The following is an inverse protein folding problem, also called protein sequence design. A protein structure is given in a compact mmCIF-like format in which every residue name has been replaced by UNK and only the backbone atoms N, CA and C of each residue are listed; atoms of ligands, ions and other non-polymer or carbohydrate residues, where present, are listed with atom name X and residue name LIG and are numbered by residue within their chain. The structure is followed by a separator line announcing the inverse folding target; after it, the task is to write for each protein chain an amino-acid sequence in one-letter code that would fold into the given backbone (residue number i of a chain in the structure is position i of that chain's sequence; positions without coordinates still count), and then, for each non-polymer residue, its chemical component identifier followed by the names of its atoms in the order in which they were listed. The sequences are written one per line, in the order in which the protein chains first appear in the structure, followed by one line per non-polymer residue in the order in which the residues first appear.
data_IF_933939210820
#
_entry.id   IF_933939210820
#
_cell.length_a   1.000
_cell.length_b   1.000
_cell.length_c   1.000
_cell.angle_alpha   90.00
_cell.angle_beta   90.00
_cell.angle_gamma   90.00
#
_symmetry.space_group_name_H-M   'P 1'
#
loop_
_entity.id
_entity.type
_entity.pdbx_description
1 polymer ?
#
# COMPACT_ATOMS: atom_id res chain seq x y z
N UNK A 1 -13.95 -63.32 -7.77
CA UNK A 1 -13.51 -63.11 -6.83
C UNK A 1 -12.60 -62.10 -7.40
N UNK A 2 -11.59 -61.65 -8.32
CA UNK A 2 -11.35 -61.13 -8.64
C UNK A 2 -11.44 -59.50 -9.51
N UNK A 3 -13.02 -59.46 -10.03
CA UNK A 3 -13.90 -58.35 -9.93
C UNK A 3 -14.42 -57.77 -8.75
N UNK A 4 -14.71 -58.12 -7.65
CA UNK A 4 -14.84 -57.64 -6.71
C UNK A 4 -13.57 -56.60 -5.31
N UNK A 5 -12.15 -57.57 -6.26
CA UNK A 5 -10.98 -57.06 -5.40
C UNK A 5 -10.91 -55.45 -6.20
N UNK A 6 -11.11 -55.26 -7.55
CA UNK A 6 -11.18 -54.68 -8.50
C UNK A 6 -12.00 -53.14 -7.72
N UNK A 7 -13.31 -53.36 -7.95
CA UNK A 7 -14.44 -52.47 -7.26
C UNK A 7 -14.32 -52.13 -5.68
N UNK A 8 -13.48 -52.81 -4.84
CA UNK A 8 -12.85 -52.95 -4.01
C UNK A 8 -11.78 -51.26 -4.19
N UNK A 9 -10.49 -51.51 -4.38
CA UNK A 9 -9.43 -50.63 -4.78
C UNK A 9 -9.96 -49.95 -5.76
N UNK A 10 -11.02 -49.45 -6.09
CA UNK A 10 -11.77 -48.40 -7.35
C UNK A 10 -12.28 -47.15 -6.28
N UNK A 11 -13.48 -48.12 -5.28
CA UNK A 11 -13.96 -47.32 -4.12
C UNK A 11 -12.81 -46.88 -3.30
N UNK A 12 -12.18 -47.55 -2.74
CA UNK A 12 -10.79 -46.90 -1.76
C UNK A 12 -9.87 -45.49 -2.58
N UNK A 13 -9.45 -45.31 -3.52
CA UNK A 13 -9.27 -44.54 -4.02
C UNK A 13 -10.04 -43.31 -4.11
N UNK A 14 -11.24 -43.47 -4.36
CA UNK A 14 -12.60 -41.96 -4.64
C UNK A 14 -12.01 -41.51 -3.03
N UNK A 15 -12.01 -42.39 -2.00
CA UNK A 15 -12.33 -41.94 -0.41
C UNK A 15 -11.07 -41.01 -0.25
N UNK A 16 -9.71 -41.11 -0.72
CA UNK A 16 -8.69 -40.59 -0.47
C UNK A 16 -8.12 -38.75 -1.00
N UNK A 17 -9.06 -38.93 -2.16
CA UNK A 17 -9.40 -37.37 -2.03
C UNK A 17 -9.96 -36.04 -1.46
N UNK A 18 -10.49 -36.35 -0.30
CA UNK A 18 -10.85 -35.56 0.67
C UNK A 18 -9.12 -34.68 1.49
N UNK A 19 -9.19 -33.76 0.03
CA UNK A 19 -8.11 -32.97 0.36
C UNK A 19 -8.49 -31.60 1.12
N UNK A 20 -7.81 -31.32 2.40
CA UNK A 20 -8.18 -30.10 3.88
C UNK A 20 -7.83 -29.13 2.86
N UNK A 21 -8.66 -28.66 2.76
CA UNK A 21 -8.39 -26.72 2.11
C UNK A 21 -8.28 -26.21 3.05
N UNK A 22 -8.07 -26.55 4.25
CA UNK A 22 -7.96 -25.47 5.14
C UNK A 22 -6.26 -25.41 5.82
N UNK A 23 -5.52 -26.29 5.22
CA UNK A 23 -4.34 -26.53 5.36
C UNK A 23 -3.55 -26.04 4.26
N UNK A 24 -3.88 -25.08 3.75
CA UNK A 24 -3.42 -24.44 2.04
C UNK A 24 -3.92 -22.79 2.56
N UNK A 25 -4.60 -22.52 3.82
CA UNK A 25 -4.99 -20.86 4.11
C UNK A 25 -3.98 -20.58 4.54
N UNK A 26 -2.63 -20.54 4.58
CA UNK A 26 -1.89 -19.99 5.27
C UNK A 26 -1.61 -18.50 4.88
N UNK A 27 -2.76 -17.82 5.97
CA UNK A 27 -2.32 -16.18 5.80
C UNK A 27 -0.79 -15.66 6.22
N UNK A 28 -0.28 -14.88 5.37
CA UNK A 28 1.22 -14.68 5.94
C UNK A 28 1.34 -14.12 7.21
N UNK A 29 2.12 -14.44 7.77
CA UNK A 29 2.13 -14.47 9.53
C UNK A 29 2.67 -12.61 9.48
N UNK A 30 3.61 -12.40 8.41
CA UNK A 30 4.41 -10.92 8.47
C UNK A 30 3.77 -10.10 7.32
N UNK A 31 2.41 -10.31 6.89
CA UNK A 31 1.70 -9.75 5.41
C UNK A 31 0.34 -9.06 5.96
N UNK A 32 0.30 -7.78 6.09
CA UNK A 32 -1.27 -7.28 6.28
C UNK A 32 -2.15 -7.74 5.13
N UNK A 33 -2.64 -8.64 5.41
CA UNK A 33 -3.80 -9.04 4.06
C UNK A 33 -4.91 -8.01 4.34
N UNK A 34 -4.88 -7.23 3.28
CA UNK A 34 -5.89 -6.11 3.10
C UNK A 34 -7.28 -6.44 3.72
N UNK A 35 -7.88 -7.10 3.45
CA UNK A 35 -9.27 -7.35 4.10
C UNK A 35 -9.24 -8.24 5.54
N UNK A 36 -8.17 -8.52 6.01
CA UNK A 36 -7.74 -8.61 7.66
C UNK A 36 -7.89 -7.71 8.32
N UNK A 37 -7.38 -6.48 7.84
CA UNK A 37 -6.50 -5.17 8.03
C UNK A 37 -7.76 -4.25 8.80
N UNK A 38 -8.73 -3.86 8.54
CA UNK A 38 -9.90 -2.72 8.54
C UNK A 38 -10.56 -3.41 9.07
N UNK A 39 -10.05 -3.00 10.81
CA UNK A 39 -11.35 -3.64 11.50
C UNK A 39 -11.86 -2.67 12.86
N UNK A 40 -11.35 -1.59 12.74
CA UNK A 40 -11.55 -0.45 13.93
C UNK A 40 -10.96 0.72 13.45
N UNK A 41 -12.09 1.53 13.81
CA UNK A 41 -11.67 3.02 13.53
C UNK A 41 -9.98 3.42 13.59
N UNK A 42 -9.53 3.02 14.66
CA UNK A 42 -8.22 3.27 14.47
C UNK A 42 -7.25 2.93 13.17
N UNK A 43 -7.80 1.86 12.66
CA UNK A 43 -6.62 1.41 11.56
C UNK A 43 -7.05 2.19 10.40
N UNK A 44 -8.14 2.69 10.19
CA UNK A 44 -8.54 3.80 9.05
C UNK A 44 -7.40 5.15 9.66
N UNK A 45 -7.52 5.66 10.95
CA UNK A 45 -6.89 6.71 11.60
C UNK A 45 -5.41 6.19 11.30
N UNK A 46 -5.00 5.53 11.29
CA UNK A 46 -3.88 4.84 11.06
C UNK A 46 -3.20 4.67 9.86
N UNK A 47 -3.97 4.17 8.71
CA UNK A 47 -3.93 4.57 7.54
C UNK A 47 -3.58 6.38 6.87
N UNK A 48 -4.51 7.06 7.27
CA UNK A 48 -4.41 8.35 7.32
C UNK A 48 -3.61 9.32 7.89
N UNK A 49 -2.68 8.80 8.88
CA UNK A 49 -1.51 9.36 9.46
C UNK A 49 0.00 9.26 9.06
N UNK A 50 -0.67 7.86 8.18
CA UNK A 50 0.49 6.86 7.32
C UNK A 50 0.47 8.25 5.68
N UNK A 51 -0.29 8.50 5.42
CA UNK A 51 -0.72 9.67 4.31
C UNK A 51 -0.34 11.32 4.60
N UNK A 52 -0.25 11.64 6.03
CA UNK A 52 0.05 13.00 5.84
C UNK A 52 1.48 12.82 6.29
N UNK A 53 2.25 11.52 7.00
CA UNK A 53 3.91 11.46 6.87
C UNK A 53 4.63 11.36 5.67
N UNK A 54 3.69 10.79 4.95
CA UNK A 54 4.22 10.39 3.61
C UNK A 54 4.06 12.49 2.88
N UNK A 55 3.11 13.16 3.23
CA UNK A 55 2.93 14.62 2.77
C UNK A 55 4.37 15.73 3.17
N UNK A 56 4.06 15.13 4.61
CA UNK A 56 5.14 15.73 5.36
C UNK A 56 6.72 15.37 5.26
N UNK A 57 7.04 14.65 4.39
CA UNK A 57 8.37 13.92 3.88
C UNK A 57 8.36 14.67 2.43
N UNK A 58 7.36 14.81 1.62
CA UNK A 58 7.12 15.67 0.29
C UNK A 58 7.29 17.67 0.31
N UNK A 59 6.80 17.97 1.89
CA UNK A 59 6.88 19.44 2.23
C UNK A 59 8.56 19.94 1.47
N UNK A 60 9.44 19.46 1.84
CA UNK A 60 10.53 20.30 1.19
C UNK A 60 10.76 19.91 0.21
N UNK A 61 10.04 18.88 -0.84
CA UNK A 61 10.37 19.37 -2.64
C UNK A 61 9.43 20.15 -3.23
N UNK A 62 8.28 20.08 -2.68
CA UNK A 62 7.22 21.45 -2.68
C UNK A 62 7.88 22.69 -2.29
N UNK A 63 8.36 22.71 -1.38
CA UNK A 63 8.96 24.31 -1.05
C UNK A 63 10.14 24.82 -2.07
N UNK A 64 11.13 23.74 -2.40
CA UNK A 64 11.94 23.87 -3.38
C UNK A 64 11.46 23.90 -4.35
N UNK A 65 10.69 22.96 -5.16
CA UNK A 65 10.08 23.74 -6.38
C UNK A 65 9.40 25.44 -6.90
N UNK A 66 8.52 25.73 -5.53
CA UNK A 66 7.38 26.87 -5.85
C UNK A 66 8.63 27.82 -5.73
N UNK A 67 9.82 28.04 -4.54
CA UNK A 67 9.75 29.06 -4.01
C UNK A 67 11.90 29.20 -4.63
N UNK A 68 12.44 28.33 -4.93
CA UNK A 68 13.73 28.47 -5.57
C UNK A 68 13.73 29.51 -7.32
N UNK A 69 12.43 28.76 -7.84
CA UNK A 69 12.02 28.77 -9.15
C UNK A 69 11.40 30.60 -8.86
N UNK A 70 10.86 30.42 -8.10
CA UNK A 70 10.28 31.67 -7.62
C UNK A 70 11.37 32.90 -7.90
N UNK A 71 12.59 32.50 -7.21
CA UNK A 71 13.27 33.14 -6.72
C UNK A 71 13.06 34.05 -5.24
N UNK A 72 12.09 33.52 -4.61
CA UNK A 72 12.06 34.12 -2.95
C UNK A 72 12.99 33.60 -2.38
N UNK A 73 13.76 32.45 -2.36
CA UNK A 73 14.97 31.67 -1.76
C UNK A 73 15.65 31.36 -2.50
N UNK A 74 16.86 31.56 -2.01
CA UNK A 74 18.04 31.07 -2.58
C UNK A 74 18.94 29.68 -1.92
N UNK A 75 19.25 28.63 -2.33
CA UNK A 75 19.93 27.19 -2.18
C UNK A 75 21.34 27.70 -1.29
N UNK A 76 21.79 27.03 -0.95
CA UNK A 76 23.22 27.15 -0.31
C UNK A 76 23.98 26.38 -1.46
N UNK A 77 25.29 26.26 -1.05
CA UNK A 77 26.46 25.81 -1.90
C UNK A 77 26.53 24.30 -1.29
N UNK A 78 25.86 23.65 -0.95
CA UNK A 78 26.10 22.13 -0.34
C UNK A 78 24.82 21.44 -1.23
N UNK A 79 23.57 22.16 -1.68
CA UNK A 79 22.25 21.72 -2.26
C UNK A 79 22.46 21.62 -3.76
N UNK A 80 23.40 20.35 -4.17
CA UNK A 80 23.69 20.26 -5.10
C UNK A 80 22.33 20.67 -6.35
N UNK A 81 21.11 19.59 -5.78
CA UNK A 81 19.71 19.30 -6.61
C UNK A 81 19.01 20.59 -6.61
N UNK A 82 19.09 21.51 -5.32
CA UNK A 82 18.49 22.52 -5.27
C UNK A 82 19.17 23.98 -6.24
N UNK A 83 20.27 24.16 -6.43
CA UNK A 83 21.35 24.80 -7.00
C UNK A 83 20.79 24.42 -8.76
N UNK A 84 20.71 23.15 -9.33
CA UNK A 84 20.18 22.99 -10.76
C UNK A 84 18.92 23.50 -11.17
N UNK A 85 18.06 22.85 -9.87
CA UNK A 85 16.59 23.17 -9.88
C UNK A 85 16.28 25.02 -10.00
N UNK A 86 16.97 25.69 -9.43
CA UNK A 86 17.02 27.43 -9.35
C UNK A 86 17.86 27.96 -10.65
N UNK A 87 18.72 27.00 -11.59
CA UNK A 87 20.08 27.38 -12.55
C UNK A 87 18.93 26.66 -14.31
N UNK A 88 17.79 25.71 -13.66
CA UNK A 88 17.19 25.16 -14.68
C UNK A 88 17.81 24.11 -15.34
N UNK A 89 19.12 23.30 -14.79
CA UNK A 89 19.54 22.68 -15.04
C UNK A 89 18.81 20.91 -14.70
N UNK A 90 18.11 20.83 -14.03
CA UNK A 90 17.03 19.56 -13.95
C UNK A 90 16.98 18.55 -15.18
N UNK A 91 17.94 16.87 -14.66
CA UNK A 91 18.07 16.60 -16.10
C UNK A 91 17.10 14.89 -15.61
N UNK A 92 16.60 15.31 -14.47
CA UNK A 92 14.94 14.88 -13.78
C UNK A 92 15.78 13.24 -13.27
N UNK A 93 17.33 13.15 -12.50
CA UNK A 93 17.68 11.73 -11.80
C UNK A 93 17.81 12.35 -10.50
N UNK A 94 17.65 14.17 -10.43
CA UNK A 94 17.81 14.32 -9.27
C UNK A 94 16.97 14.07 -8.43
N UNK A 95 16.91 14.14 -7.28
CA UNK A 95 16.46 13.42 -5.69
C UNK A 95 15.21 14.56 -5.85
N UNK A 96 15.27 15.36 -6.35
CA UNK A 96 14.11 16.25 -5.60
C UNK A 96 13.19 16.11 -6.96
N UNK A 97 13.39 15.39 -7.61
CA UNK A 97 12.30 15.41 -9.06
C UNK A 97 11.88 14.04 -8.85
N UNK A 98 11.70 12.88 -7.27
CA UNK A 98 11.19 11.83 -7.48
C UNK A 98 9.76 12.34 -6.83
N UNK A 99 9.04 11.50 -7.38
CA UNK A 99 7.29 12.02 -6.79
C UNK A 99 7.18 10.90 -5.90
N UNK A 100 7.41 9.84 -5.59
CA UNK A 100 7.78 8.67 -4.90
C UNK A 100 6.14 8.49 -3.61
N UNK A 101 6.88 9.61 -3.22
CA UNK A 101 6.17 10.33 -1.59
C UNK A 101 4.85 10.83 -2.22
N UNK A 102 4.62 11.65 -2.88
CA UNK A 102 3.21 12.08 -3.58
C UNK A 102 2.27 10.66 -4.20
N UNK A 103 2.82 10.34 -4.72
CA UNK A 103 2.07 8.69 -5.03
C UNK A 103 1.73 8.32 -3.76
N UNK A 104 2.68 8.11 -2.97
CA UNK A 104 2.26 7.38 -1.77
C UNK A 104 0.94 7.98 -1.02
N UNK A 105 0.86 9.31 -0.86
CA UNK A 105 -0.17 10.00 -0.64
C UNK A 105 -1.63 9.68 -1.01
N UNK A 106 -1.56 9.69 -2.39
CA UNK A 106 -2.42 9.41 -3.52
C UNK A 106 -2.95 8.21 -2.73
N UNK A 107 -1.80 6.64 -3.00
CA UNK A 107 -2.49 5.45 -2.75
C UNK A 107 -2.83 5.30 -1.69
N UNK A 108 -2.41 6.21 -0.06
CA UNK A 108 -2.82 6.13 0.90
C UNK A 108 -4.41 6.61 0.81
N UNK A 109 -4.61 7.94 0.26
CA UNK A 109 -5.65 8.54 0.34
C UNK A 109 -7.06 7.48 -0.63
N UNK A 110 -6.70 7.23 -1.65
CA UNK A 110 -7.47 5.78 -2.56
C UNK A 110 -7.68 4.51 -1.70
N UNK A 111 -6.87 4.35 -0.99
CA UNK A 111 -7.33 2.95 -0.22
C UNK A 111 -8.09 2.97 1.28
N UNK A 112 -8.18 4.51 2.01
CA UNK A 112 -9.13 5.03 2.79
C UNK A 112 -10.33 5.29 2.05
N UNK A 113 -10.30 5.90 0.67
CA UNK A 113 -12.25 5.98 0.05
C UNK A 113 -12.53 4.34 -0.32
N UNK A 114 -11.64 3.24 -0.51
CA UNK A 114 -12.24 1.95 -0.81
C UNK A 114 -12.53 1.30 0.28
N UNK A 115 -11.81 1.60 1.98
CA UNK A 115 -12.60 0.61 2.72
C UNK A 115 -12.70 1.49 4.26
N UNK A 116 -12.66 2.87 3.74
CA UNK A 116 -13.27 3.81 5.67
C UNK A 116 -14.30 4.04 5.15
N UNK A 117 -15.17 4.73 6.53
CA UNK A 117 -16.38 5.04 6.43
C UNK A 117 -17.42 5.47 5.30
N UNK A 118 -18.24 4.77 4.71
CA UNK A 118 -18.80 5.07 3.25
C UNK A 118 -18.06 3.77 2.16
N UNK A 119 -17.34 3.52 2.64
CA UNK A 119 -16.87 1.96 1.56
C UNK A 119 -17.68 1.17 1.66
N UNK A 120 -17.80 0.55 0.58
CA UNK A 120 -18.99 -0.86 1.09
C UNK A 120 -18.94 -1.84 2.15
N UNK A 121 -18.00 -1.84 2.84
CA UNK A 121 -17.58 -3.27 3.94
C UNK A 121 -17.54 -2.78 6.00
N UNK A 122 -17.48 -1.29 5.57
CA UNK A 122 -17.24 -0.90 7.00
C UNK A 122 -18.26 -0.22 7.76
N UNK A 123 -19.28 -0.05 6.88
CA UNK A 123 -20.50 0.87 7.54
C UNK A 123 -21.57 0.41 8.91
N UNK A 124 -21.04 -0.96 8.96
CA UNK A 124 -21.89 -1.98 9.80
C UNK A 124 -21.10 -1.87 11.09
N UNK A 125 -19.69 -1.21 11.18
CA UNK A 125 -19.15 -0.93 12.18
C UNK A 125 -18.12 0.06 13.08
N UNK A 126 -19.18 1.21 12.46
CA UNK A 126 -19.18 2.86 12.72
C UNK A 126 -20.46 3.78 13.38
N UNK A 127 -21.52 2.78 13.41
CA UNK A 127 -22.51 3.38 13.82
C UNK A 127 -22.88 3.21 15.47
N UNK A 128 -21.67 2.73 15.73
CA UNK A 128 -22.28 2.88 17.39
C UNK A 128 -21.32 4.09 18.43
#
# INVERSE_FOLDING_TARGET
MKKLIYIGIMAGSLLLNSSCSDWLDLLPKNEQVTDAYWKSKEDVEAVIASGYYYMRSSCQSLLKWGELRGASICTLTGDKDGMKLQNFQLDGTEAICKWENMYQVINMANVVIAHGPGGREIEATYTE
#
